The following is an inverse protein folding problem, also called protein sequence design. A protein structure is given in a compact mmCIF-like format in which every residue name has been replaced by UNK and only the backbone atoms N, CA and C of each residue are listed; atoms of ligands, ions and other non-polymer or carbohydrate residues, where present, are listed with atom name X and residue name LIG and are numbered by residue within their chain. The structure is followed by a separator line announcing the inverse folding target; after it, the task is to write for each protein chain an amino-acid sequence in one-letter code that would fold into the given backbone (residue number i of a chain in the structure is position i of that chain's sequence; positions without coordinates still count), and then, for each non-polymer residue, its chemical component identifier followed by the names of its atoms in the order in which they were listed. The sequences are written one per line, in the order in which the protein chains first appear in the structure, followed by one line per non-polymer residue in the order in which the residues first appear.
data_IF_888118988688
#
_entry.id   IF_888118988688
#
_cell.length_a   1.000
_cell.length_b   1.000
_cell.length_c   1.000
_cell.angle_alpha   90.00
_cell.angle_beta   90.00
_cell.angle_gamma   90.00
#
_symmetry.space_group_name_H-M   'P 1'
#
loop_
_entity.id
_entity.type
_entity.pdbx_description
1 polymer ?
#
# COMPACT_ATOMS: atom_id res chain seq x y z
N UNK A 1 -6.85 4.84 2.59
CA UNK A 1 -5.24 5.42 3.00
C UNK A 1 -5.57 6.72 3.76
N UNK A 2 -4.66 7.03 4.72
CA UNK A 2 -4.82 7.95 5.63
C UNK A 2 -4.32 9.37 5.00
N UNK A 3 -4.05 10.46 5.32
CA UNK A 3 -3.90 11.71 4.35
C UNK A 3 -2.35 11.60 3.91
N UNK A 4 -1.51 11.35 4.79
CA UNK A 4 -0.59 11.34 4.93
C UNK A 4 0.46 10.45 4.52
N UNK A 5 -0.53 9.52 4.27
CA UNK A 5 0.17 8.60 3.08
C UNK A 5 -0.47 8.48 1.85
N UNK A 6 -1.77 8.91 1.78
CA UNK A 6 -1.81 9.69 -0.10
C UNK A 6 -0.85 10.34 -0.11
N UNK A 7 -0.31 11.77 0.69
CA UNK A 7 0.41 13.35 -0.18
C UNK A 7 2.11 12.20 -0.20
N UNK A 8 2.29 11.32 0.91
CA UNK A 8 3.51 10.49 0.17
C UNK A 8 3.75 10.01 -1.08
N UNK A 9 2.17 9.09 -0.99
CA UNK A 9 2.22 8.31 -2.14
C UNK A 9 2.53 9.45 -3.62
N UNK A 10 1.62 10.51 -3.38
CA UNK A 10 1.85 11.17 -4.32
C UNK A 10 2.96 11.84 -4.95
N UNK A 11 3.88 12.24 -3.64
CA UNK A 11 5.22 12.81 -4.06
C UNK A 11 6.06 11.84 -4.56
N UNK A 12 5.46 10.04 -4.81
CA UNK A 12 6.63 8.92 -5.28
C UNK A 12 6.09 9.08 -6.75
N UNK A 13 4.73 9.66 -6.56
CA UNK A 13 4.41 9.13 -8.24
C UNK A 13 4.44 10.38 -8.93
N UNK A 14 4.84 11.41 -8.52
CA UNK A 14 5.18 13.02 -9.29
C UNK A 14 6.26 12.70 -9.37
N UNK A 15 7.22 12.37 -8.54
CA UNK A 15 8.58 11.68 -9.15
C UNK A 15 9.12 10.88 -10.23
N UNK A 16 8.32 9.36 -10.18
CA UNK A 16 8.50 8.72 -11.20
C UNK A 16 7.76 9.30 -12.92
N UNK A 17 6.83 9.72 -12.65
CA UNK A 17 5.89 9.97 -13.69
C UNK A 17 6.61 11.35 -14.57
N UNK A 18 7.49 12.17 -13.67
CA UNK A 18 8.74 12.83 -14.55
C UNK A 18 10.25 12.89 -14.51
N UNK A 19 10.28 11.46 -14.29
CA UNK A 19 11.71 10.79 -14.47
C UNK A 19 11.79 9.29 -14.87
N UNK A 20 12.43 9.50 -16.31
CA UNK A 20 12.91 10.62 -17.29
C UNK A 20 11.74 11.46 -17.50
N UNK A 21 11.89 13.05 -17.79
CA UNK A 21 11.40 13.62 -18.36
C UNK A 21 10.91 13.03 -19.28
N UNK A 22 9.41 13.68 -19.79
CA UNK A 22 8.72 13.05 -20.91
C UNK A 22 9.50 14.16 -22.08
N UNK A 23 9.44 13.86 -23.38
CA UNK A 23 10.37 13.85 -24.55
C UNK A 23 9.49 15.58 -25.00
N UNK A 24 8.27 15.76 -24.34
CA UNK A 24 7.00 17.01 -24.51
C UNK A 24 7.77 17.62 -23.41
N UNK A 25 7.52 19.37 -23.62
CA UNK A 25 7.56 20.27 -22.51
C UNK A 25 6.18 20.50 -21.52
N UNK A 26 5.57 19.69 -21.33
CA UNK A 26 4.36 19.30 -20.31
C UNK A 26 4.76 19.07 -19.13
N UNK A 27 4.35 19.59 -18.23
CA UNK A 27 4.30 19.41 -16.91
C UNK A 27 3.51 18.27 -16.62
N UNK A 28 3.61 16.69 -16.28
CA UNK A 28 3.24 15.59 -16.24
C UNK A 28 2.12 16.36 -14.46
N UNK A 29 2.67 17.27 -13.94
CA UNK A 29 2.14 17.34 -12.49
C UNK A 29 1.36 18.41 -12.51
N UNK A 30 0.58 18.82 -13.53
CA UNK A 30 0.02 19.93 -13.73
C UNK A 30 -1.21 19.85 -13.11
N UNK A 31 -1.95 20.74 -12.16
CA UNK A 31 -3.30 19.92 -11.74
C UNK A 31 -4.42 21.60 -12.29
N UNK A 32 -5.56 20.65 -12.23
CA UNK A 32 -6.56 21.84 -12.48
C UNK A 32 -7.08 22.64 -10.95
N UNK A 33 -7.92 23.19 -10.76
CA UNK A 33 -8.32 23.88 -9.72
C UNK A 33 -9.27 22.88 -8.57
N UNK A 34 -9.51 22.05 -9.09
CA UNK A 34 -9.92 20.76 -8.05
C UNK A 34 -9.62 19.89 -7.44
N UNK A 35 -7.53 20.11 -7.65
CA UNK A 35 -6.77 19.15 -6.75
C UNK A 35 -6.31 17.97 -8.37
N UNK A 36 -7.08 17.58 -9.32
CA UNK A 36 -7.30 16.87 -9.90
C UNK A 36 -5.77 16.69 -10.80
N UNK A 37 -4.98 16.20 -11.85
CA UNK A 37 -4.35 16.14 -12.52
C UNK A 37 -4.51 16.47 -13.85
N UNK A 38 -4.35 17.35 -14.58
CA UNK A 38 -4.72 18.28 -15.96
C UNK A 38 -4.87 17.11 -16.85
N UNK A 39 -4.27 16.38 -17.18
CA UNK A 39 -4.09 15.14 -18.44
C UNK A 39 -4.58 14.03 -17.79
N UNK A 40 -6.06 13.80 -18.53
CA UNK A 40 -6.81 12.05 -18.24
C UNK A 40 -6.06 11.21 -18.07
N UNK A 41 -4.96 10.73 -19.23
CA UNK A 41 -3.98 9.32 -18.69
C UNK A 41 -3.29 9.82 -16.92
N UNK A 42 -2.45 10.86 -17.08
CA UNK A 42 -2.11 11.04 -15.66
C UNK A 42 -3.11 10.84 -14.54
N UNK A 43 -4.16 11.45 -14.56
CA UNK A 43 -5.03 11.16 -13.70
C UNK A 43 -5.58 10.23 -13.35
N UNK A 44 -5.49 9.12 -14.78
CA UNK A 44 -6.05 7.89 -15.02
C UNK A 44 -4.90 6.43 -13.76
N UNK A 45 -3.10 7.49 -14.37
CA UNK A 45 -2.16 6.49 -13.24
C UNK A 45 -2.07 6.73 -12.41
N UNK A 46 -2.15 8.08 -12.45
CA UNK A 46 -2.28 8.40 -10.27
C UNK A 46 -3.78 7.25 -9.71
N UNK A 47 -4.95 7.02 -10.16
CA UNK A 47 -5.50 6.29 -9.59
C UNK A 47 -5.18 4.87 -9.43
N UNK A 48 -4.58 4.23 -10.67
CA UNK A 48 -3.65 2.88 -10.36
C UNK A 48 -3.11 2.82 -9.99
N UNK A 49 -2.02 4.07 -9.51
CA UNK A 49 -1.06 4.25 -8.54
C UNK A 49 -1.42 4.02 -6.76
N UNK A 50 -2.95 4.89 -6.73
CA UNK A 50 -3.45 4.93 -5.54
C UNK A 50 -3.84 3.43 -5.29
N UNK A 51 -4.37 2.47 -6.38
CA UNK A 51 -5.27 0.95 -6.03
C UNK A 51 -4.10 0.23 -5.75
N UNK A 52 -2.80 0.39 -6.23
CA UNK A 52 -1.87 -0.13 -5.79
C UNK A 52 -1.37 -0.18 -4.08
N UNK A 53 -1.02 1.63 -4.05
CA UNK A 53 -0.61 1.94 -2.88
C UNK A 53 -1.74 1.58 -1.53
N UNK A 54 -3.13 1.31 -2.07
CA UNK A 54 -3.76 1.00 -1.41
C UNK A 54 -3.99 -0.61 -0.67
N UNK A 55 -3.38 -1.43 -1.67
CA UNK A 55 -2.95 -2.86 -1.17
C UNK A 55 -1.91 -2.64 -0.35
N UNK A 56 -1.90 -3.75 0.51
CA UNK A 56 -1.14 -3.64 1.67
C UNK A 56 0.16 -4.26 1.19
N UNK A 57 1.23 -3.99 1.37
CA UNK A 57 2.51 -4.05 1.39
C UNK A 57 2.94 -4.82 2.17
N UNK A 58 3.76 -5.84 1.89
CA UNK A 58 4.12 -6.70 2.82
C UNK A 58 5.66 -5.86 3.60
N UNK A 59 5.21 -5.77 5.24
CA UNK A 59 6.62 -4.90 5.98
C UNK A 59 7.21 -5.93 6.18
N UNK A 60 8.53 -5.67 6.40
CA UNK A 60 9.38 -6.38 7.06
C UNK A 60 9.30 -6.53 8.61
N UNK A 61 9.46 -7.89 9.34
CA UNK A 61 9.69 -7.47 10.52
C UNK A 61 10.73 -6.61 11.84
N UNK A 62 11.26 -6.48 11.08
CA UNK A 62 13.05 -5.88 10.88
C UNK A 62 12.88 -4.23 11.06
N UNK A 63 11.73 -3.79 10.03
CA UNK A 63 11.13 -2.57 10.01
C UNK A 63 10.42 -1.95 10.55
N UNK A 64 9.54 -2.82 11.34
CA UNK A 64 8.59 -2.29 12.02
C UNK A 64 7.37 -4.08 12.44
N UNK A 65 7.49 -3.76 14.00
CA UNK A 65 6.33 -4.95 14.13
C UNK A 65 5.22 -4.57 14.05
N UNK A 66 4.20 -4.78 14.12
CA UNK A 66 2.50 -4.93 14.19
C UNK A 66 2.13 -4.49 15.68
N UNK A 67 1.02 -3.77 15.53
CA UNK A 67 0.88 -3.80 16.69
C UNK A 67 -0.03 -4.86 17.62
N UNK A 68 0.18 -4.65 19.02
CA UNK A 68 -0.69 -5.93 19.88
C UNK A 68 -2.04 -6.10 19.44
N UNK A 69 -2.75 -7.17 19.36
CA UNK A 69 -3.53 -7.74 18.90
C UNK A 69 -4.65 -7.33 17.68
N UNK A 70 -3.52 -7.31 16.49
CA UNK A 70 -4.07 -6.93 14.92
C UNK A 70 -3.80 -7.85 14.44
N UNK A 71 -5.05 -8.34 13.48
CA UNK A 71 -5.09 -9.55 12.86
C UNK A 71 -4.47 -9.30 11.19
N UNK A 72 -3.22 -10.01 11.40
CA UNK A 72 -2.47 -9.72 10.27
C UNK A 72 -2.01 -11.17 9.43
N UNK A 73 -1.42 -10.92 8.37
CA UNK A 73 -0.98 -12.32 7.14
C UNK A 73 0.80 -11.94 7.54
N UNK A 74 1.02 -13.05 7.92
CA UNK A 74 2.59 -13.19 8.05
C UNK A 74 3.07 -13.98 6.81
N UNK A 75 4.59 -13.60 6.60
CA UNK A 75 4.49 -14.50 6.13
C UNK A 75 6.35 -15.27 6.11
N UNK A 76 6.51 -16.56 5.99
CA UNK A 76 8.02 -16.81 6.97
C UNK A 76 8.75 -17.32 6.33
N UNK A 77 10.10 -17.52 7.15
CA UNK A 77 11.15 -17.87 5.76
C UNK A 77 11.00 -19.30 4.88
N UNK A 78 10.20 -19.68 5.37
CA UNK A 78 9.74 -21.51 4.50
C UNK A 78 8.96 -21.00 3.25
N UNK A 79 8.18 -19.88 3.00
CA UNK A 79 7.59 -19.41 2.22
C UNK A 79 5.83 -19.52 2.77
N UNK A 80 5.78 -19.99 3.23
CA UNK A 80 4.33 -20.06 3.53
C UNK A 80 3.18 -18.69 4.48
N UNK A 81 2.79 -18.27 4.13
CA UNK A 81 1.30 -17.27 4.15
C UNK A 81 0.44 -18.05 5.49
N UNK A 82 0.25 -16.94 6.70
CA UNK A 82 -0.40 -17.35 7.81
C UNK A 82 -1.53 -16.28 8.48
N UNK A 83 -2.75 -16.40 8.57
CA UNK A 83 -3.20 -15.45 8.87
C UNK A 83 -3.21 -15.81 10.26
N UNK A 84 -3.19 -14.95 11.36
CA UNK A 84 -2.43 -14.26 12.84
C UNK A 84 -2.87 -13.63 13.66
N UNK A 85 -3.53 -13.47 14.84
CA UNK A 85 -3.68 -12.67 15.85
C UNK A 85 -2.01 -12.14 16.09
N UNK A 86 -1.38 -10.89 16.17
CA UNK A 86 -0.36 -10.30 16.81
C UNK A 86 -0.98 -10.77 18.41
N UNK A 87 0.30 -10.98 18.80
CA UNK A 87 0.31 -11.01 20.47
C UNK A 87 1.55 -10.54 21.11
N UNK A 88 1.50 -9.35 22.14
CA UNK A 88 2.94 -8.82 22.19
C UNK A 88 2.58 -9.39 23.82
N UNK A 89 2.87 -10.47 24.20
CA UNK A 89 3.45 -11.63 25.46
C UNK A 89 4.90 -11.71 25.29
N UNK A 90 6.41 -11.49 26.06
CA UNK A 90 7.39 -11.91 26.19
C UNK A 90 8.01 -12.67 25.49
N UNK A 91 8.18 -11.88 24.09
CA UNK A 91 9.94 -12.59 23.09
C UNK A 91 9.27 -13.44 22.19
N UNK A 92 8.24 -13.82 22.05
CA UNK A 92 7.02 -14.74 21.30
C UNK A 92 6.33 -13.80 20.29
N UNK A 93 6.24 -13.30 19.41
CA UNK A 93 5.90 -12.18 18.72
C UNK A 93 5.05 -12.94 17.42
N UNK A 94 5.40 -14.31 17.51
CA UNK A 94 4.98 -15.06 16.33
C UNK A 94 4.68 -16.19 16.38
N UNK A 95 3.19 -16.76 16.19
CA UNK A 95 3.25 -18.16 16.91
C UNK A 95 4.58 -19.24 15.72
N UNK A 96 4.97 -18.40 15.05
CA UNK A 96 5.29 -19.04 13.85
C UNK A 96 6.68 -18.86 13.50
N UNK A 97 7.95 -19.61 14.31
CA UNK A 97 8.99 -19.91 14.13
C UNK A 97 9.35 -18.90 12.91
N UNK A 98 10.64 -18.07 12.26
CA UNK A 98 10.95 -17.52 10.97
C UNK A 98 9.85 -16.68 10.22
N UNK A 99 9.36 -16.01 10.93
CA UNK A 99 8.77 -15.19 10.60
C UNK A 99 9.44 -14.21 9.57
N UNK A 100 9.47 -12.91 8.44
CA UNK A 100 9.91 -12.34 7.88
C UNK A 100 9.08 -10.88 7.69
N UNK A 101 8.39 -11.12 7.02
CA UNK A 101 7.31 -10.32 6.80
C UNK A 101 5.87 -10.35 7.27
N UNK A 102 4.99 -9.48 7.38
CA UNK A 102 3.66 -8.90 7.78
C UNK A 102 3.09 -8.15 7.28
N UNK A 103 1.69 -8.02 6.87
CA UNK A 103 0.64 -6.91 6.30
C UNK A 103 -1.03 -7.15 6.80
N UNK A 104 -1.32 -6.43 6.98
CA UNK A 104 -2.51 -6.29 8.01
C UNK A 104 -3.84 -6.86 6.75
N UNK A 105 -4.56 -7.39 7.23
CA UNK A 105 -5.45 -8.60 6.82
C UNK A 105 -6.26 -7.41 5.67
N UNK A 106 -6.45 -7.71 4.25
CA UNK A 106 -7.26 -7.60 3.47
C UNK A 106 -8.41 -7.00 3.39
N UNK A 107 -8.83 -6.13 2.94
CA UNK A 107 -10.62 -5.50 3.54
C UNK A 107 -11.50 -7.02 2.76
N UNK A 108 -12.43 -7.39 3.47
CA UNK A 108 -13.45 -8.80 3.07
C UNK A 108 -13.53 -8.03 1.87
N UNK A 109 -14.32 -8.95 0.98
CA UNK A 109 -14.64 -8.58 -0.71
C UNK A 109 -15.86 -8.30 0.44
N UNK A 110 -16.38 -7.31 -0.41
CA UNK A 110 -17.62 -6.30 -0.49
C UNK A 110 -18.41 -7.04 -1.69
N UNK A 111 -19.22 -7.65 -1.54
CA UNK A 111 -20.39 -8.32 -2.78
C UNK A 111 -21.16 -6.74 -2.53
N UNK A 112 -20.92 -5.93 -3.72
CA UNK A 112 -21.90 -5.77 -4.52
C UNK A 112 -22.29 -6.06 -5.24
N UNK A 113 -23.56 -6.85 -5.19
CA UNK A 113 -24.16 -7.90 -6.09
C UNK A 113 -25.16 -6.99 -7.23
N UNK A 114 -24.77 -5.46 -7.48
CA UNK A 114 -25.64 -4.35 -7.99
C UNK A 114 -24.20 -3.93 -8.70
N UNK A 115 -23.75 -4.98 -10.09
CA UNK A 115 -23.02 -4.09 -11.28
C UNK A 115 -23.06 -5.35 -11.94
N UNK A 116 -24.42 -5.50 -12.88
CA UNK A 116 -25.09 -6.42 -13.82
C UNK A 116 -25.21 -7.73 -13.46
#
# INVERSE_FOLDING_TARGET
MTPEKIEQERKAFEWWISSPAPPVPIDPCQKQKDGRYAYDHIEFAWRAWQARAAQSEWISVKDRLPEAHDDILVYTCDGDIYPITAMCRDITWIGISGATHWQPLPAPPTTNPAAE
#
